data_IF_445657914132
#
_entry.id   IF_445657914132
#
_cell.length_a   1.000
_cell.length_b   1.000
_cell.length_c   1.000
_cell.angle_alpha   90.00
_cell.angle_beta   90.00
_cell.angle_gamma   90.00
#
_symmetry.space_group_name_H-M   'P 1'
#
loop_
_entity.id
_entity.type
_entity.pdbx_description
1 polymer ?
#
# COMPACT_ATOMS: atom_id res chain seq x y z
N UNK A 1 -15.28 5.77 85.89
CA UNK A 1 -14.74 4.48 84.85
C UNK A 1 -15.80 4.76 83.46
N UNK A 2 -15.50 5.43 82.62
CA UNK A 2 -16.06 5.87 81.40
C UNK A 2 -15.28 4.95 80.36
N UNK A 3 -16.06 3.86 79.60
CA UNK A 3 -15.92 3.25 78.57
C UNK A 3 -16.00 3.58 77.47
N UNK A 4 -15.26 4.38 76.70
CA UNK A 4 -15.41 5.32 74.61
C UNK A 4 -15.82 3.57 73.99
N UNK A 5 -16.63 3.39 73.04
CA UNK A 5 -17.03 2.47 71.69
C UNK A 5 -16.45 3.14 70.57
N UNK A 6 -15.20 2.80 70.09
CA UNK A 6 -14.86 2.67 69.00
C UNK A 6 -15.77 2.05 67.92
N UNK A 7 -16.62 3.18 66.92
CA UNK A 7 -16.97 2.39 65.94
C UNK A 7 -16.36 3.04 64.24
N UNK A 8 -15.66 1.87 64.23
CA UNK A 8 -15.10 1.63 62.89
C UNK A 8 -16.25 1.87 61.78
N UNK A 9 -16.02 2.97 60.85
CA UNK A 9 -16.74 3.30 59.64
C UNK A 9 -15.72 2.33 58.72
N UNK A 10 -16.49 1.20 57.96
CA UNK A 10 -16.14 0.95 56.83
C UNK A 10 -15.97 1.48 55.36
N UNK A 11 -15.16 2.37 54.71
CA UNK A 11 -15.11 2.82 53.56
C UNK A 11 -15.23 2.10 52.80
N UNK A 12 -16.37 1.97 51.74
CA UNK A 12 -16.32 1.16 50.55
C UNK A 12 -15.55 2.02 49.96
N UNK A 13 -15.03 1.93 49.01
CA UNK A 13 -14.27 2.69 48.27
C UNK A 13 -14.46 2.25 46.76
N UNK A 14 -15.15 2.79 45.97
CA UNK A 14 -15.29 2.89 44.52
C UNK A 14 -14.30 3.05 44.02
N UNK A 15 -14.20 1.75 43.66
CA UNK A 15 -12.67 1.40 42.28
C UNK A 15 -13.20 2.67 41.12
N UNK A 16 -12.64 3.72 40.89
CA UNK A 16 -12.65 4.31 39.78
C UNK A 16 -11.67 3.66 38.56
N UNK A 17 -12.33 2.66 38.17
CA UNK A 17 -11.66 2.34 36.82
C UNK A 17 -10.71 3.39 36.09
N UNK A 18 -10.04 3.85 36.17
CA UNK A 18 -9.29 4.59 35.26
C UNK A 18 -8.98 3.83 33.90
N UNK A 19 -9.86 4.59 33.03
CA UNK A 19 -9.37 4.23 31.37
C UNK A 19 -8.54 4.96 31.15
N UNK A 20 -6.98 4.27 30.99
CA UNK A 20 -5.96 5.18 30.88
C UNK A 20 -5.66 4.74 29.74
N UNK A 21 -6.15 6.22 29.09
CA UNK A 21 -6.04 6.35 27.41
C UNK A 21 -5.11 6.63 27.86
N UNK A 22 -4.19 5.43 26.52
CA UNK A 22 -3.35 5.40 25.90
C UNK A 22 -3.31 6.19 24.96
N UNK A 23 -2.83 7.45 25.01
CA UNK A 23 -2.27 8.56 24.31
C UNK A 23 -1.08 8.28 23.48
N UNK A 24 -0.50 7.24 23.36
CA UNK A 24 0.52 6.85 23.02
C UNK A 24 0.80 7.40 21.75
N UNK A 25 1.22 8.33 21.03
CA UNK A 25 1.89 9.24 19.52
C UNK A 25 3.01 7.57 18.61
N UNK A 26 2.17 7.26 18.30
CA UNK A 26 3.42 6.72 17.70
C UNK A 26 4.76 7.15 16.26
N UNK A 27 5.48 6.28 15.81
CA UNK A 27 6.15 6.79 14.35
C UNK A 27 5.94 5.76 13.65
N UNK A 28 5.56 5.72 12.57
CA UNK A 28 5.98 4.74 11.53
C UNK A 28 6.38 4.89 10.14
N UNK A 29 7.59 4.30 10.02
CA UNK A 29 7.97 4.37 8.63
C UNK A 29 7.46 3.59 7.30
N UNK A 30 7.01 4.74 6.74
CA UNK A 30 6.30 4.10 5.17
C UNK A 30 7.71 4.20 3.59
N UNK A 31 6.79 3.15 3.03
CA UNK A 31 8.22 3.46 1.93
C UNK A 31 7.65 2.99 0.85
N UNK A 32 5.55 2.89 0.63
CA UNK A 32 5.38 1.58 -0.33
C UNK A 32 4.31 2.97 -0.62
N UNK A 33 2.80 3.02 -0.89
CA UNK A 33 1.98 3.40 -1.49
C UNK A 33 1.27 4.22 -0.70
N UNK A 34 1.89 3.96 0.94
CA UNK A 34 1.91 5.34 1.89
C UNK A 34 2.36 6.62 2.23
N UNK A 35 3.30 6.60 0.85
CA UNK A 35 3.99 7.57 0.93
C UNK A 35 3.46 8.65 -0.53
N UNK A 36 1.81 8.04 -0.95
CA UNK A 36 1.04 8.88 -1.32
C UNK A 36 0.15 9.48 -0.20
N UNK A 37 -0.27 11.14 -0.07
CA UNK A 37 -0.82 11.62 0.72
C UNK A 37 -2.15 11.59 0.41
N UNK A 38 -2.74 11.03 -0.59
CA UNK A 38 -3.92 10.50 -0.63
C UNK A 38 -4.67 9.35 -0.10
N UNK A 39 -3.65 7.90 -0.40
CA UNK A 39 -4.12 6.94 0.36
C UNK A 39 -3.46 7.69 1.65
N UNK A 40 -2.51 8.04 2.28
CA UNK A 40 -2.95 7.97 3.90
C UNK A 40 -4.14 8.47 4.77
N UNK A 41 -4.43 9.89 3.42
CA UNK A 41 -6.09 10.58 3.64
C UNK A 41 -7.05 9.49 3.66
N UNK A 42 -7.09 8.82 2.89
CA UNK A 42 -8.37 8.14 2.40
C UNK A 42 -8.74 7.20 3.71
N UNK A 43 -7.24 6.00 4.49
CA UNK A 43 -7.31 5.42 5.89
C UNK A 43 -7.28 6.80 7.27
N UNK A 44 -6.53 7.40 7.01
CA UNK A 44 -6.62 7.77 8.98
C UNK A 44 -7.68 9.15 8.67
N UNK A 45 -7.82 9.49 7.42
CA UNK A 45 -8.93 11.00 7.36
C UNK A 45 -8.43 12.09 7.83
N UNK A 46 -6.86 12.30 7.53
CA UNK A 46 -5.99 13.52 8.18
C UNK A 46 -4.76 12.99 7.29
N UNK A 47 -4.09 13.56 6.98
CA UNK A 47 -2.17 13.42 6.73
C UNK A 47 -1.59 14.10 7.63
N UNK A 48 -1.14 12.87 8.83
CA UNK A 48 -0.25 13.70 9.48
C UNK A 48 1.08 14.51 9.66
N UNK A 49 1.83 14.95 10.05
CA UNK A 49 3.05 15.55 9.67
C UNK A 49 4.05 14.47 9.13
N UNK A 50 5.31 14.90 8.75
CA UNK A 50 6.14 13.39 8.14
C UNK A 50 7.50 14.38 8.17
N UNK A 51 8.54 13.28 8.27
CA UNK A 51 9.89 13.11 7.57
C UNK A 51 10.59 12.67 6.75
N UNK A 52 11.17 13.05 6.10
CA UNK A 52 11.76 12.25 4.90
C UNK A 52 12.95 11.54 5.56
N UNK A 53 13.25 10.03 5.48
CA UNK A 53 13.97 9.29 6.23
C UNK A 53 14.44 7.86 5.30
N UNK A 54 15.76 7.09 5.67
CA UNK A 54 16.12 5.88 5.27
C UNK A 54 16.06 5.18 6.05
N UNK A 55 16.23 3.96 5.70
CA UNK A 55 15.79 2.47 6.40
C UNK A 55 17.39 1.75 5.47
N UNK A 56 18.41 1.96 6.49
CA UNK A 56 19.26 0.90 6.10
C UNK A 56 19.26 -0.41 6.48
N UNK A 57 19.99 -1.38 5.36
CA UNK A 57 19.84 -2.64 5.34
C UNK A 57 18.79 -3.32 4.91
N UNK A 58 18.19 -2.77 4.27
CA UNK A 58 16.73 -3.36 3.28
C UNK A 58 16.27 -3.27 1.79
N UNK A 59 15.93 -3.87 1.56
CA UNK A 59 15.52 -3.68 0.06
C UNK A 59 14.04 -3.96 -0.26
N UNK A 60 13.45 -2.58 -1.24
CA UNK A 60 11.85 -2.94 -1.90
C UNK A 60 12.40 -3.27 -2.77
N UNK A 61 11.23 -4.49 -3.31
CA UNK A 61 10.88 -5.56 -3.69
C UNK A 61 9.57 -5.10 -4.43
N UNK A 62 9.26 -5.34 -5.63
CA UNK A 62 8.23 -5.08 -6.56
C UNK A 62 7.67 -6.69 -5.91
N UNK A 63 6.30 -7.29 -6.17
CA UNK A 63 5.59 -8.51 -5.76
C UNK A 63 4.94 -9.09 -7.03
N UNK A 64 4.97 -9.74 -7.50
CA UNK A 64 3.94 -9.88 -8.63
C UNK A 64 2.70 -10.41 -8.37
N UNK A 65 1.83 -10.00 -9.62
CA UNK A 65 0.92 -9.74 -9.39
C UNK A 65 0.24 -8.75 -8.24
N UNK A 66 0.93 -7.96 -7.63
CA UNK A 66 0.81 -6.98 -6.87
C UNK A 66 1.21 -5.66 -7.29
N UNK A 67 0.48 -4.66 -6.68
CA UNK A 67 1.03 -3.03 -7.21
C UNK A 67 1.83 -2.33 -6.40
N UNK A 68 1.49 -2.97 -5.26
CA UNK A 68 2.80 -2.31 -3.56
C UNK A 68 3.83 -3.27 -3.85
N UNK A 69 4.67 -2.85 -2.58
CA UNK A 69 5.80 -3.20 -2.71
C UNK A 69 6.07 -4.08 -1.46
N UNK A 70 7.41 -4.91 -1.12
CA UNK A 70 7.52 -5.54 0.06
C UNK A 70 8.93 -5.15 0.27
N UNK A 71 9.36 -4.82 1.52
CA UNK A 71 10.61 -4.85 2.00
C UNK A 71 11.23 -5.70 2.81
N UNK A 72 12.52 -6.48 2.51
CA UNK A 72 12.86 -7.60 3.17
C UNK A 72 14.59 -6.95 3.87
N UNK A 73 15.23 -7.37 4.80
CA UNK A 73 16.50 -7.25 5.43
C UNK A 73 17.39 -7.65 4.02
N UNK A 74 18.12 -7.26 3.69
CA UNK A 74 19.44 -7.13 2.89
C UNK A 74 20.26 -6.03 2.86
N UNK A 75 21.85 -6.73 3.11
CA UNK A 75 22.59 -5.46 3.83
C UNK A 75 23.34 -4.98 2.87
N UNK A 76 23.64 -3.99 3.00
CA UNK A 76 24.50 -2.65 2.40
C UNK A 76 22.95 -2.03 1.00
N UNK A 77 22.05 -2.28 1.42
CA UNK A 77 20.91 -1.58 0.70
C UNK A 77 20.07 -0.84 1.42
N UNK A 78 19.74 -0.04 0.92
CA UNK A 78 18.81 1.29 1.33
C UNK A 78 17.62 1.25 0.89
N UNK A 79 16.00 1.68 1.81
CA UNK A 79 15.06 1.96 1.43
C UNK A 79 14.79 3.36 1.61
N UNK A 80 14.30 4.41 0.93
CA UNK A 80 14.06 5.87 1.15
C UNK A 80 12.60 5.62 0.86
N UNK A 81 12.02 6.38 2.30
CA UNK A 81 10.42 6.60 2.50
C UNK A 81 10.59 7.85 3.54
N UNK A 82 9.62 8.09 4.45
CA UNK A 82 9.45 8.73 4.86
C UNK A 82 8.85 8.47 6.46
N UNK A 83 8.42 9.12 7.47
CA UNK A 83 8.29 8.82 8.82
C UNK A 83 7.35 9.53 8.87
N UNK A 84 5.59 8.75 9.52
CA UNK A 84 4.67 9.67 9.50
C UNK A 84 4.85 9.84 11.36
N UNK A 85 4.60 10.85 11.90
CA UNK A 85 4.66 11.23 12.69
C UNK A 85 3.74 11.43 13.22
N UNK A 86 3.21 11.19 14.84
CA UNK A 86 2.47 11.19 15.62
C UNK A 86 0.97 10.17 15.41
N UNK A 87 1.25 9.11 15.25
CA UNK A 87 0.24 8.13 14.70
C UNK A 87 -0.43 7.82 16.04
N UNK A 88 -1.53 8.07 16.03
CA UNK A 88 -2.24 7.67 17.65
C UNK A 88 -2.39 5.79 17.29
N UNK A 89 -2.87 5.60 18.66
CA UNK A 89 -3.13 3.74 18.76
C UNK A 89 -4.10 3.26 17.72
N UNK A 90 -5.57 4.81 18.05
CA UNK A 90 -6.53 3.92 16.67
C UNK A 90 -6.15 3.99 15.30
N UNK A 91 -5.44 5.13 14.84
CA UNK A 91 -4.69 4.98 13.69
C UNK A 91 -3.76 4.11 13.50
N UNK A 92 -3.17 3.67 14.83
CA UNK A 92 -1.98 2.20 14.28
C UNK A 92 -3.05 1.27 14.20
N UNK A 93 -3.65 0.85 14.43
CA UNK A 93 -5.05 0.07 14.67
C UNK A 93 -5.31 -0.21 12.71
N UNK A 94 -5.59 0.97 12.63
CA UNK A 94 -6.16 0.62 11.02
C UNK A 94 -4.81 0.55 10.38
N UNK A 95 -3.52 1.05 10.31
CA UNK A 95 -2.72 0.74 9.59
C UNK A 95 -2.16 -0.61 10.07
N UNK A 96 -2.56 -1.38 11.17
CA UNK A 96 -2.26 -2.91 11.07
C UNK A 96 -3.27 -3.92 10.29
N UNK A 97 -4.43 -3.53 10.24
CA UNK A 97 -5.47 -3.98 9.37
C UNK A 97 -5.36 -3.77 8.22
N UNK A 98 -4.73 -2.59 7.40
CA UNK A 98 -4.46 -2.13 6.40
C UNK A 98 -3.47 -3.17 5.68
N UNK A 99 -1.99 -3.35 6.49
CA UNK A 99 -0.91 -4.24 5.97
C UNK A 99 -1.37 -5.69 6.22
N UNK A 100 -2.31 -6.16 7.42
CA UNK A 100 -3.08 -7.37 6.94
C UNK A 100 -1.56 -8.33 7.82
N UNK A 101 -2.29 -9.72 7.11
CA UNK A 101 -1.51 -11.11 7.28
C UNK A 101 0.25 -10.94 6.50
N UNK A 102 -0.02 -10.07 5.36
CA UNK A 102 1.57 -10.04 4.49
C UNK A 102 2.64 -9.59 4.99
N UNK A 103 2.38 -8.57 6.14
CA UNK A 103 3.17 -8.15 6.56
C UNK A 103 3.26 -8.14 8.29
N UNK A 104 4.71 -7.84 8.93
CA UNK A 104 4.67 -8.25 9.76
C UNK A 104 5.41 -6.42 10.52
N UNK A 105 4.59 -6.27 11.66
CA UNK A 105 5.01 -4.95 12.50
C UNK A 105 6.45 -4.67 12.85
N UNK A 106 6.90 -4.34 12.50
CA UNK A 106 8.90 -4.49 13.24
C UNK A 106 9.04 -3.29 14.07
N UNK A 107 10.25 -2.88 14.91
CA UNK A 107 10.91 -1.76 15.33
C UNK A 107 11.93 -1.71 14.22
N UNK A 108 12.54 -0.60 13.86
CA UNK A 108 13.39 -0.40 13.15
C UNK A 108 13.76 1.26 13.40
N UNK A 109 15.53 1.18 13.26
CA UNK A 109 16.00 2.33 13.54
C UNK A 109 16.07 3.15 11.85
N UNK A 110 15.58 4.25 11.88
CA UNK A 110 15.59 5.14 10.61
C UNK A 110 16.52 6.32 11.05
N UNK A 111 17.18 7.15 9.62
CA UNK A 111 18.01 7.84 9.62
C UNK A 111 16.95 9.01 9.23
N UNK A 112 16.90 10.14 9.58
CA UNK A 112 15.80 11.27 9.68
C UNK A 112 16.99 12.56 8.58
N UNK A 113 16.35 12.68 7.32
CA UNK A 113 17.06 13.82 6.40
C UNK A 113 17.47 14.73 6.92
N UNK A 114 16.04 15.12 7.81
CA UNK A 114 16.01 16.81 7.82
C UNK A 114 17.00 17.45 8.74
N UNK A 115 17.08 16.33 10.22
CA UNK A 115 18.13 16.46 10.75
C UNK A 115 19.17 15.64 11.73
N UNK A 116 19.36 15.14 10.37
CA UNK A 116 20.31 14.09 10.67
C UNK A 116 20.26 13.29 11.86
N UNK A 117 19.03 13.11 12.46
CA UNK A 117 19.23 11.75 13.60
C UNK A 117 18.71 10.28 13.21
N UNK A 118 18.53 9.65 14.18
CA UNK A 118 18.18 7.82 14.08
C UNK A 118 17.00 8.17 15.00
N UNK A 119 16.34 7.18 14.26
CA UNK A 119 14.75 7.58 15.18
C UNK A 119 14.26 6.01 15.58
N UNK A 120 13.91 5.85 16.50
CA UNK A 120 13.23 3.90 16.17
C UNK A 120 11.78 4.27 16.34
N UNK A 121 11.39 3.74 15.12
CA UNK A 121 9.45 3.40 14.50
C UNK A 121 9.44 1.95 14.07
N UNK A 122 7.84 2.25 14.09
CA UNK A 122 7.37 0.50 13.73
C UNK A 122 7.54 0.83 11.50
N UNK A 123 7.61 -0.04 11.40
CA UNK A 123 7.80 -0.09 9.84
C UNK A 123 6.69 -1.84 9.44
N UNK A 124 6.38 -1.82 8.63
CA UNK A 124 5.39 -3.25 7.86
C UNK A 124 6.68 -3.95 6.77
N UNK A 125 6.83 -5.02 7.49
CA UNK A 125 8.28 -5.68 6.48
C UNK A 125 7.42 -7.00 6.45
N UNK A 126 7.79 -7.35 5.03
CA UNK A 126 7.05 -8.68 4.01
C UNK A 126 7.24 -10.01 5.07
N UNK A 127 6.25 -10.72 5.34
CA UNK A 127 6.23 -11.76 6.40
C UNK A 127 7.07 -12.59 6.17
N UNK A 128 6.93 -12.80 4.70
CA UNK A 128 7.56 -14.37 3.94
C UNK A 128 9.05 -13.84 3.58
N UNK A 129 10.01 -14.19 3.97
CA UNK A 129 11.80 -14.10 3.61
C UNK A 129 12.22 -14.60 2.38
N UNK A 130 11.40 -15.61 1.97
CA UNK A 130 11.52 -16.29 1.10
C UNK A 130 10.72 -16.62 -0.37
N UNK A 131 9.93 -15.72 -0.18
CA UNK A 131 9.10 -15.29 -1.25
C UNK A 131 9.32 -15.57 -2.68
N UNK A 132 9.29 -16.30 -3.49
CA UNK A 132 9.50 -16.42 -4.87
C UNK A 132 9.09 -15.31 -5.74
N UNK A 133 8.17 -14.74 -5.60
CA UNK A 133 7.30 -14.11 -5.96
C UNK A 133 8.17 -12.35 -5.75
N UNK A 134 8.66 -12.05 -4.76
CA UNK A 134 9.70 -10.65 -5.43
C UNK A 134 10.50 -10.53 -5.98
N UNK A 135 10.65 -9.66 -6.69
CA UNK A 135 11.99 -9.40 -8.22
C UNK A 135 11.96 -7.76 -7.77
N UNK A 136 12.76 -7.57 -8.59
CA UNK A 136 13.10 -6.24 -9.01
C UNK A 136 13.07 -5.17 -8.03
N UNK A 137 13.24 -3.98 -7.98
CA UNK A 137 13.37 -2.58 -7.45
C UNK A 137 11.52 -2.66 -7.71
N UNK A 138 10.92 -1.72 -6.70
CA UNK A 138 9.45 -1.04 -6.94
C UNK A 138 10.15 0.32 -6.84
N UNK A 139 9.31 1.33 -8.05
CA UNK A 139 9.56 2.57 -7.66
C UNK A 139 8.22 3.00 -7.48
N UNK A 140 8.67 4.27 -7.21
CA UNK A 140 6.88 5.51 -6.56
C UNK A 140 6.61 5.80 -7.64
N UNK A 141 7.09 6.54 -8.33
CA UNK A 141 6.99 7.69 -9.27
C UNK A 141 6.09 6.62 -10.87
N UNK A 142 6.64 5.59 -11.09
CA UNK A 142 6.04 4.64 -11.61
C UNK A 142 4.64 4.09 -11.85
N UNK A 143 4.57 3.74 -10.08
CA UNK A 143 3.12 3.49 -9.23
C UNK A 143 2.44 4.59 -9.08
N UNK A 144 2.52 5.85 -8.26
CA UNK A 144 1.79 6.53 -8.88
C UNK A 144 1.16 7.33 -10.04
N UNK A 145 1.97 7.28 -11.02
CA UNK A 145 1.35 7.97 -12.46
C UNK A 145 0.06 6.20 -13.07
N UNK A 146 0.43 4.79 -12.71
CA UNK A 146 -0.07 3.95 -13.52
C UNK A 146 -1.34 3.04 -12.09
N UNK A 147 -1.22 3.70 -11.04
CA UNK A 147 -1.92 3.18 -10.14
C UNK A 147 -2.91 3.63 -9.00
N UNK A 148 -2.05 4.86 -8.45
CA UNK A 148 -2.52 5.61 -7.69
C UNK A 148 -4.34 5.64 -7.65
N UNK A 149 -4.39 6.17 -8.44
CA UNK A 149 -5.75 6.45 -8.93
C UNK A 149 -6.97 5.41 -8.25
N UNK A 150 -6.22 3.76 -8.32
CA UNK A 150 -7.13 2.89 -8.55
C UNK A 150 -6.85 2.41 -6.94
N UNK A 151 -5.61 2.50 -6.53
CA UNK A 151 -5.27 1.90 -5.11
C UNK A 151 -5.80 2.64 -3.88
N UNK A 152 -6.20 4.21 -4.38
CA UNK A 152 -6.94 5.27 -3.67
C UNK A 152 -8.87 4.84 -3.29
N UNK A 153 -8.75 3.95 -4.58
CA UNK A 153 -10.50 3.73 -4.73
C UNK A 153 -10.82 2.12 -3.99
N UNK A 154 -9.82 1.52 -3.89
CA UNK A 154 -9.33 0.09 -3.37
C UNK A 154 -9.16 0.50 -2.01
N UNK A 155 -8.67 1.59 -1.62
CA UNK A 155 -8.28 1.88 -0.08
C UNK A 155 -9.50 2.32 0.73
N UNK A 156 -10.47 3.11 -0.31
CA UNK A 156 -11.88 3.78 0.22
C UNK A 156 -12.75 2.38 0.20
N UNK A 157 -12.88 1.62 -0.81
CA UNK A 157 -13.62 0.02 -0.60
C UNK A 157 -13.53 -0.35 0.95
N UNK A 158 -12.17 -0.80 1.40
CA UNK A 158 -11.02 -1.30 2.36
C UNK A 158 -12.01 -0.89 3.04
N UNK A 159 -11.58 1.07 3.58
CA UNK A 159 -12.67 1.35 4.69
C UNK A 159 -14.18 1.22 4.89
N UNK A 160 -14.74 1.22 3.98
CA UNK A 160 -16.36 0.93 4.27
C UNK A 160 -16.42 -0.35 4.43
N UNK A 161 -15.45 -1.18 4.44
CA UNK A 161 -15.64 -2.53 4.82
C UNK A 161 -15.31 -3.05 6.29
N UNK A 162 -14.28 -2.27 6.22
CA UNK A 162 -13.81 -2.17 7.88
C UNK A 162 -14.76 -1.86 9.12
N UNK A 163 -16.10 -1.02 8.54
CA UNK A 163 -17.12 -0.35 9.30
C UNK A 163 -18.07 -1.38 9.78
N UNK A 164 -18.10 -2.23 8.67
CA UNK A 164 -19.28 -3.77 8.84
C UNK A 164 -18.99 -4.58 9.89
N UNK A 165 -19.88 -5.52 10.63
CA UNK A 165 -19.52 -6.37 11.78
C UNK A 165 -19.02 -7.33 11.12
N UNK A 166 -18.95 -8.02 10.02
CA UNK A 166 -17.99 -8.86 9.39
C UNK A 166 -17.37 -8.36 7.87
N UNK A 167 -16.41 -7.34 8.34
CA UNK A 167 -14.65 -7.35 7.99
C UNK A 167 -13.52 -8.19 7.28
N UNK A 168 -13.78 -8.25 6.10
CA UNK A 168 -13.06 -9.13 5.21
C UNK A 168 -11.45 -8.20 5.75
N UNK A 169 -10.39 -9.35 5.35
CA UNK A 169 -9.08 -8.64 5.27
C UNK A 169 -8.65 -7.98 4.23
N UNK A 170 -7.90 -7.39 4.11
CA UNK A 170 -7.49 -6.26 3.00
C UNK A 170 -6.93 -6.84 1.82
N UNK A 171 -6.41 -7.98 1.58
CA UNK A 171 -5.84 -8.33 0.89
C UNK A 171 -7.38 -9.26 0.00
N UNK A 172 -8.42 -9.66 0.57
CA UNK A 172 -9.30 -10.04 -0.19
C UNK A 172 -10.16 -8.96 -1.12
N UNK A 173 -10.49 -7.89 0.08
CA UNK A 173 -10.98 -6.43 -0.56
C UNK A 173 -9.81 -6.02 -2.10
N UNK A 174 -8.58 -6.39 -1.90
CA UNK A 174 -7.64 -5.83 -2.88
C UNK A 174 -7.98 -7.40 -3.95
N UNK A 175 -8.04 -8.41 -3.87
CA UNK A 175 -8.20 -9.14 -5.25
C UNK A 175 -9.38 -8.98 -5.94
N UNK A 176 -10.94 -8.50 -4.92
CA UNK A 176 -11.81 -8.67 -5.41
C UNK A 176 -12.04 -7.50 -6.76
N UNK A 177 -11.59 -5.91 -5.57
CA UNK A 177 -11.05 -5.00 -6.76
C UNK A 177 -10.51 -5.08 -8.10
N UNK A 178 -9.19 -5.57 -7.91
CA UNK A 178 -8.68 -5.68 -9.05
C UNK A 178 -9.04 -7.01 -9.91
N UNK A 179 -10.02 -8.01 -9.66
CA UNK A 179 -10.38 -8.79 -10.52
C UNK A 179 -11.33 -8.27 -11.29
N UNK A 180 -12.18 -7.26 -10.20
CA UNK A 180 -13.94 -6.53 -11.38
C UNK A 180 -13.16 -5.65 -12.25
N UNK A 181 -12.33 -4.85 -12.04
CA UNK A 181 -11.40 -3.83 -13.22
C UNK A 181 -11.07 -4.70 -14.38
N UNK A 182 -10.56 -5.79 -13.63
CA UNK A 182 -10.14 -6.55 -15.30
C UNK A 182 -11.15 -7.44 -15.83
N UNK A 183 -12.25 -7.78 -15.06
CA UNK A 183 -13.54 -8.10 -16.04
C UNK A 183 -14.32 -7.48 -16.00
N UNK A 184 -14.14 -5.96 -16.26
CA UNK A 184 -14.76 -4.97 -16.89
C UNK A 184 -14.87 -4.87 -18.21
N UNK A 185 -15.95 -5.09 -19.11
CA UNK A 185 -15.88 -4.88 -20.57
C UNK A 185 -15.22 -3.37 -21.34
N UNK A 186 -14.61 -3.58 -22.31
CA UNK A 186 -13.89 -3.32 -22.41
C UNK A 186 -14.59 -1.82 -23.55
N UNK A 187 -14.20 -0.54 -22.91
CA UNK A 187 -15.18 0.45 -23.48
C UNK A 187 -15.34 0.43 -24.69
N UNK A 188 -17.21 0.82 -25.14
CA UNK A 188 -17.09 0.45 -26.71
C UNK A 188 -16.25 1.08 -28.16
N UNK A 189 -16.12 2.14 -27.37
CA UNK A 189 -14.96 2.85 -28.10
C UNK A 189 -13.55 2.72 -28.32
N UNK A 190 -13.02 1.55 -27.25
CA UNK A 190 -12.07 1.05 -27.07
C UNK A 190 -12.43 -0.33 -28.29
N UNK A 191 -13.33 -0.66 -27.70
CA UNK A 191 -13.71 -2.14 -29.23
C UNK A 191 -13.67 -1.68 -30.55
N UNK A 192 -14.20 -0.56 -30.65
CA UNK A 192 -14.24 -0.08 -31.69
C UNK A 192 -12.62 0.34 -32.16
N UNK A 193 -12.07 1.53 -31.60
CA UNK A 193 -10.30 1.69 -31.93
C UNK A 193 -9.74 0.60 -32.40
N UNK A 194 -10.01 -0.81 -31.17
CA UNK A 194 -9.10 -1.72 -31.48
C UNK A 194 -9.70 -2.91 -33.10
N UNK A 195 -10.44 -2.54 -33.68
CA UNK A 195 -11.46 -3.20 -34.94
C UNK A 195 -10.85 -2.11 -36.00
N UNK A 196 -10.86 -0.94 -35.74
CA UNK A 196 -10.18 0.33 -37.17
C UNK A 196 -8.81 -0.09 -37.26
N UNK A 197 -7.86 0.00 -35.81
CA UNK A 197 -6.41 -0.44 -36.33
C UNK A 197 -6.72 -2.20 -36.88
N UNK A 198 -7.51 -2.91 -36.33
CA UNK A 198 -6.75 -4.49 -36.85
C UNK A 198 -7.25 -4.08 -38.57
N UNK A 199 -8.47 -3.00 -39.27
CA UNK A 199 -8.71 -3.39 -40.43
C UNK A 199 -7.24 -2.45 -40.81
N UNK A 200 -7.02 -0.78 -40.62
CA UNK A 200 -5.93 -0.48 -41.37
C UNK A 200 -4.64 -1.01 -41.16
N UNK A 201 -4.49 -2.13 -39.82
CA UNK A 201 -3.21 -3.14 -40.32
C UNK A 201 -3.35 -4.16 -41.20
N UNK A 202 -4.98 -4.66 -41.54
CA UNK A 202 -4.96 -5.59 -42.20
C UNK A 202 -4.78 -5.25 -43.75
N UNK A 203 -4.94 -3.65 -44.48
CA UNK A 203 -4.96 -2.95 -45.43
C UNK A 203 -3.60 -2.28 -45.64
N UNK A 204 -2.96 -2.66 -44.85
CA UNK A 204 -1.43 -1.79 -44.96
C UNK A 204 -0.46 -3.29 -45.22
N UNK A 205 -1.58 -4.48 -44.81
CA UNK A 205 -0.32 -5.67 -45.19
C UNK A 205 -0.58 -6.66 -46.48
N UNK A 206 -2.29 -5.95 -47.13
CA UNK A 206 -2.51 -6.17 -48.38
C UNK A 206 -1.72 -5.44 -49.35
N UNK A 207 -2.05 -3.96 -49.32
CA UNK A 207 -0.97 -3.45 -49.71
C UNK A 207 0.71 -3.82 -49.89
N UNK A 208 0.92 -4.33 -48.84
CA UNK A 208 2.42 -4.63 -48.91
C UNK A 208 2.69 -5.95 -49.79
N UNK A 209 1.75 -6.81 -49.70
CA UNK A 209 2.16 -8.06 -50.74
C UNK A 209 1.42 -7.73 -51.94
N UNK A 210 0.58 -6.71 -52.21
CA UNK A 210 0.38 -7.06 -53.53
C UNK A 210 1.16 -6.06 -54.58
N UNK A 211 1.90 -5.18 -53.43
CA UNK A 211 3.24 -4.25 -54.26
C UNK A 211 4.35 -5.51 -54.32
N UNK A 212 4.54 -6.18 -53.59
CA UNK A 212 5.18 -7.17 -53.66
C UNK A 212 5.63 -8.31 -54.99
N UNK A 213 4.27 -8.91 -54.84
CA UNK A 213 3.93 -9.63 -55.86
C UNK A 213 3.96 -8.81 -57.41
N UNK A 214 3.18 -7.61 -57.77
CA UNK A 214 3.61 -6.76 -58.69
C UNK A 214 5.29 -6.43 -58.71
N UNK A 215 6.05 -6.24 -58.23
CA UNK A 215 7.14 -6.65 -58.35
C UNK A 215 7.53 -7.40 -58.87
N UNK A 216 7.83 -8.86 -58.57
CA UNK A 216 8.04 -10.03 -58.49
C UNK A 216 7.29 -10.47 -59.89
N UNK A 217 6.34 -9.97 -60.85
CA UNK A 217 6.21 -10.01 -62.02
C UNK A 217 6.81 -9.03 -62.82
N UNK A 218 7.13 -7.90 -62.76
CA UNK A 218 7.94 -7.06 -63.41
C UNK A 218 9.22 -7.75 -63.57
N UNK A 219 9.86 -8.08 -62.48
CA UNK A 219 11.46 -8.75 -62.74
C UNK A 219 11.37 -10.10 -63.47
N UNK A 220 9.67 -10.28 -63.65
CA UNK A 220 10.26 -11.88 -64.51
C UNK A 220 9.70 -11.89 -66.03
N UNK A 221 9.65 -10.00 -66.73
CA UNK A 221 9.25 -9.61 -67.63
C UNK A 221 10.38 -9.25 -68.57
N UNK A 222 11.57 -9.11 -68.22
CA UNK A 222 12.85 -8.63 -68.28
C UNK A 222 13.79 -9.59 -68.36
#
# INVERSE_FOLDING_TARGET
MSVAMNTSVVGVGAGTTQNQNHNHNHNVFVYGSLLADEVVCALLKRVPPSSPATLSDYHRFKIKDRVYPAILPVHTKKVTGRVLLGISGVELDILDEFEDVEYTKTDVEVFLMDNSENLRVYAYVWSNPNDPDLYAEWDFEEWKKDHMNDFVKMTDSFMQQLELPESKPRVQTYETFYKQENDKPLDPWCLQLVKILHYVYCAVLYDTIFLNNYQFLLESYI
#
